data_IF_720920286799
#
_entry.id   IF_720920286799
#
_cell.length_a   1.000
_cell.length_b   1.000
_cell.length_c   1.000
_cell.angle_alpha   90.00
_cell.angle_beta   90.00
_cell.angle_gamma   90.00
#
_symmetry.space_group_name_H-M   'P 1'
#
loop_
_entity.id
_entity.type
_entity.pdbx_description
1 polymer ?
#
# COMPACT_ATOMS: atom_id res chain seq x y z
N UNK A 1 27.25 18.77 -20.64
CA UNK A 1 26.79 17.25 -21.57
C UNK A 1 26.52 16.22 -20.44
N UNK A 2 25.56 16.02 -19.30
CA UNK A 2 25.57 14.58 -18.28
C UNK A 2 23.89 14.48 -18.34
N UNK A 3 22.79 14.49 -18.98
CA UNK A 3 22.05 14.75 -19.12
C UNK A 3 21.11 13.37 -19.81
N UNK A 4 21.93 12.84 -20.73
CA UNK A 4 21.76 11.63 -21.56
C UNK A 4 21.59 9.87 -21.27
N UNK A 5 22.48 10.00 -20.19
CA UNK A 5 22.92 8.69 -19.45
C UNK A 5 21.86 7.88 -18.15
N UNK A 6 21.11 8.72 -17.68
CA UNK A 6 20.22 8.77 -16.36
C UNK A 6 19.58 7.45 -16.81
N UNK A 7 18.46 7.11 -18.04
CA UNK A 7 17.96 6.08 -17.77
C UNK A 7 18.36 4.65 -17.56
N UNK A 8 19.46 4.50 -18.12
CA UNK A 8 20.02 3.33 -17.24
C UNK A 8 21.26 2.81 -16.47
N UNK A 9 21.38 3.76 -15.52
CA UNK A 9 21.65 3.27 -14.13
C UNK A 9 20.65 3.51 -13.37
N UNK A 10 21.40 1.98 -12.44
CA UNK A 10 20.61 1.78 -11.02
C UNK A 10 20.59 2.96 -10.16
N UNK A 11 19.06 3.26 -9.71
CA UNK A 11 18.76 4.03 -8.65
C UNK A 11 20.15 4.78 -7.97
N UNK A 12 20.74 3.58 -7.18
CA UNK A 12 22.12 3.45 -6.22
C UNK A 12 22.89 4.85 -7.12
N UNK A 13 23.77 4.38 -8.39
CA UNK A 13 24.00 5.13 -9.20
C UNK A 13 24.36 6.71 -9.06
N UNK A 14 22.80 7.11 -9.56
CA UNK A 14 22.27 8.71 -9.20
C UNK A 14 22.16 8.62 -8.09
N UNK A 15 21.87 8.00 -7.11
CA UNK A 15 21.90 8.91 -5.51
C UNK A 15 23.23 9.46 -5.46
N UNK A 16 24.25 8.03 -5.53
CA UNK A 16 25.65 8.42 -5.43
C UNK A 16 26.36 9.88 -5.49
N UNK A 17 25.92 10.05 -7.15
CA UNK A 17 26.06 11.50 -7.83
C UNK A 17 25.73 12.29 -7.11
N UNK A 18 24.25 12.86 -6.31
CA UNK A 18 23.60 13.45 -5.70
C UNK A 18 23.52 13.72 -4.48
N UNK A 19 24.21 12.68 -3.37
CA UNK A 19 23.97 13.06 -2.11
C UNK A 19 25.59 12.89 -1.54
N UNK A 20 25.92 13.76 -0.78
CA UNK A 20 27.11 14.16 0.00
C UNK A 20 27.60 12.79 0.09
N UNK A 21 29.47 12.81 0.27
CA UNK A 21 29.86 11.58 0.91
C UNK A 21 29.31 10.92 1.95
N UNK A 22 29.78 10.18 2.52
CA UNK A 22 29.47 9.49 3.76
C UNK A 22 28.51 9.23 3.86
N UNK A 23 26.78 9.58 3.43
CA UNK A 23 25.54 9.02 3.50
C UNK A 23 24.99 7.74 3.05
N UNK A 24 24.54 6.87 3.61
CA UNK A 24 24.33 5.10 2.77
C UNK A 24 23.07 5.43 2.27
N UNK A 25 23.31 4.68 0.75
CA UNK A 25 22.20 5.41 -0.29
C UNK A 25 21.26 4.48 -0.44
N UNK A 26 20.08 4.91 -0.15
CA UNK A 26 18.70 3.99 0.03
C UNK A 26 18.46 3.55 -1.44
N UNK A 27 18.53 2.09 -0.48
CA UNK A 27 18.59 0.94 -1.26
C UNK A 27 17.33 0.28 -2.18
N UNK A 28 16.15 0.18 -1.33
CA UNK A 28 15.02 -0.14 -1.76
C UNK A 28 13.76 1.29 -1.37
N UNK A 29 12.03 0.76 -1.93
CA UNK A 29 10.92 1.17 -1.12
C UNK A 29 10.32 -0.13 -1.56
N UNK A 30 8.96 0.56 -1.05
CA UNK A 30 8.02 -0.30 -0.57
C UNK A 30 6.77 0.42 -1.58
N UNK A 31 5.87 -0.25 -2.55
CA UNK A 31 5.37 -0.24 -3.16
C UNK A 31 3.68 -0.56 -2.86
N UNK A 32 2.73 0.04 -3.33
CA UNK A 32 1.37 0.24 -2.80
C UNK A 32 0.88 0.88 -3.98
N UNK A 33 0.23 -0.47 -5.04
CA UNK A 33 -0.35 0.28 -6.62
C UNK A 33 1.08 0.90 -7.12
N UNK A 34 0.46 1.95 -7.42
CA UNK A 34 1.42 3.52 -8.14
C UNK A 34 2.37 4.51 -7.18
N UNK A 35 2.11 3.92 -5.76
CA UNK A 35 2.82 5.05 -4.56
C UNK A 35 4.03 3.86 -4.66
N UNK A 36 5.06 4.66 -4.44
CA UNK A 36 6.10 4.40 -3.77
C UNK A 36 6.61 5.14 -2.37
N UNK A 37 6.55 3.86 -1.23
CA UNK A 37 7.22 4.56 0.02
C UNK A 37 8.42 4.49 0.56
N UNK A 38 9.10 5.43 0.59
CA UNK A 38 10.56 5.47 1.23
C UNK A 38 10.68 5.13 2.68
N UNK A 39 11.57 4.61 2.48
CA UNK A 39 12.50 4.03 4.14
C UNK A 39 13.55 4.84 4.54
N UNK A 40 12.86 6.39 4.41
CA UNK A 40 14.33 7.73 4.93
C UNK A 40 15.09 7.82 6.34
N UNK A 41 16.02 7.38 6.59
CA UNK A 41 16.68 7.87 7.92
C UNK A 41 17.22 9.41 8.30
N UNK A 42 17.11 9.80 9.44
CA UNK A 42 17.87 11.21 10.21
C UNK A 42 18.67 11.78 8.54
N UNK A 43 19.69 10.59 8.40
CA UNK A 43 20.83 11.26 7.55
C UNK A 43 19.94 11.58 6.14
N UNK A 44 18.96 11.46 5.52
CA UNK A 44 18.48 11.10 4.20
C UNK A 44 17.23 12.40 4.17
N UNK A 45 16.80 13.14 5.49
CA UNK A 45 15.93 13.88 5.38
C UNK A 45 16.15 15.48 4.84
N UNK A 46 17.25 15.48 4.51
CA UNK A 46 17.49 17.22 3.99
C UNK A 46 17.11 16.85 2.83
N UNK A 47 17.75 15.55 2.20
CA UNK A 47 17.58 15.23 0.79
C UNK A 47 16.53 14.95 0.21
N UNK A 48 15.33 14.77 1.01
CA UNK A 48 14.04 13.91 0.93
C UNK A 48 13.56 13.74 -0.81
N UNK A 49 13.38 14.99 -0.83
CA UNK A 49 12.80 15.37 -2.13
C UNK A 49 13.70 14.87 -3.36
N UNK A 50 14.68 15.21 -3.57
CA UNK A 50 16.07 15.02 -4.19
C UNK A 50 15.96 13.66 -4.85
N UNK A 51 16.16 12.73 -3.69
CA UNK A 51 15.92 11.09 -3.67
C UNK A 51 14.74 10.98 -3.96
N UNK A 52 13.77 11.79 -4.08
CA UNK A 52 12.00 10.80 -4.27
C UNK A 52 11.84 10.93 -5.35
N UNK A 53 12.32 12.75 -6.38
CA UNK A 53 12.48 12.85 -7.92
C UNK A 53 13.27 11.50 -8.20
N UNK A 54 14.35 11.25 -8.16
CA UNK A 54 15.37 10.13 -8.73
C UNK A 54 14.33 9.05 -8.63
N UNK A 55 13.61 8.49 -7.68
CA UNK A 55 12.69 7.21 -7.74
C UNK A 55 11.79 7.34 -8.26
N UNK A 56 11.15 8.57 -8.84
CA UNK A 56 9.80 8.53 -9.30
C UNK A 56 10.49 8.93 -10.80
N UNK A 57 11.67 9.80 -11.27
CA UNK A 57 11.65 9.56 -12.99
C UNK A 57 12.37 8.18 -12.88
N UNK A 58 12.54 7.51 -12.56
CA UNK A 58 13.21 5.74 -12.91
C UNK A 58 12.35 4.93 -12.96
N UNK A 59 10.82 5.26 -12.25
CA UNK A 59 10.21 4.05 -12.20
C UNK A 59 8.62 4.55 -13.01
N UNK A 60 9.00 5.81 -13.58
CA UNK A 60 7.54 6.15 -14.43
C UNK A 60 7.66 5.14 -15.38
N UNK A 61 6.38 4.58 -15.98
CA UNK A 61 5.24 5.30 -15.90
C UNK A 61 4.81 4.64 -14.74
N UNK A 62 5.09 3.54 -14.36
CA UNK A 62 4.23 2.90 -13.17
C UNK A 62 4.41 3.37 -11.75
N UNK A 63 5.45 3.80 -11.34
CA UNK A 63 5.16 4.75 -9.93
C UNK A 63 4.92 6.12 -10.42
N UNK A 64 3.77 7.14 -9.40
CA UNK A 64 3.09 8.05 -10.20
C UNK A 64 3.15 8.70 -8.72
N UNK A 65 2.96 8.67 -7.62
CA UNK A 65 3.45 9.51 -6.50
C UNK A 65 4.24 8.50 -5.52
N UNK A 66 5.62 9.32 -5.04
CA UNK A 66 6.46 8.77 -4.08
C UNK A 66 6.03 9.70 -2.58
N UNK A 67 6.05 8.95 -1.52
CA UNK A 67 6.05 9.64 -0.53
C UNK A 67 6.67 9.27 0.52
N UNK A 68 6.73 9.79 2.05
CA UNK A 68 7.55 9.11 3.16
C UNK A 68 6.65 9.22 4.28
N UNK A 69 6.80 8.34 5.10
CA UNK A 69 6.13 8.68 6.23
C UNK A 69 6.62 9.42 7.76
N UNK A 70 5.50 10.21 7.96
CA UNK A 70 6.16 11.02 9.52
C UNK A 70 5.75 10.78 10.53
N UNK A 71 6.40 10.90 11.25
CA UNK A 71 6.37 10.44 12.66
C UNK A 71 5.49 10.25 14.11
N UNK A 72 4.16 10.89 13.26
CA UNK A 72 3.02 10.60 13.95
C UNK A 72 2.47 9.48 13.79
N UNK A 73 2.47 8.51 14.76
CA UNK A 73 1.65 7.05 15.28
C UNK A 73 0.46 8.00 16.20
N UNK A 74 -0.62 8.67 15.49
CA UNK A 74 -1.49 8.83 16.47
C UNK A 74 -3.06 8.79 15.90
N UNK A 75 -3.91 7.81 15.91
CA UNK A 75 -5.01 7.92 15.49
C UNK A 75 -5.61 6.24 15.90
N UNK A 76 -6.44 6.56 16.42
CA UNK A 76 -7.46 5.10 16.76
C UNK A 76 -7.51 3.87 15.83
N UNK A 77 -7.42 4.76 14.44
CA UNK A 77 -7.81 3.77 12.97
C UNK A 77 -6.03 3.20 12.82
N UNK A 78 -5.10 3.21 13.20
CA UNK A 78 -3.46 3.21 12.59
C UNK A 78 -3.18 3.34 11.45
N UNK A 79 -4.11 4.82 10.93
CA UNK A 79 -3.79 4.87 9.70
C UNK A 79 -2.35 6.01 9.51
N UNK A 80 -1.19 5.67 8.19
CA UNK A 80 0.22 6.43 8.60
C UNK A 80 -0.34 7.77 7.82
N UNK A 81 0.34 8.43 8.58
CA UNK A 81 0.87 9.88 8.16
C UNK A 81 1.79 9.97 7.34
N UNK A 82 1.30 10.06 6.13
CA UNK A 82 2.09 10.28 4.52
C UNK A 82 2.32 11.72 4.17
N UNK A 83 3.60 12.23 4.09
CA UNK A 83 3.62 13.57 3.13
C UNK A 83 4.48 13.04 1.23
N UNK A 84 3.55 13.35 0.32
CA UNK A 84 4.15 13.62 -1.15
C UNK A 84 5.37 14.47 -1.14
N UNK A 85 6.37 13.69 -1.31
CA UNK A 85 7.84 14.46 -1.81
C UNK A 85 7.49 14.32 -3.48
N UNK A 86 6.81 13.57 -3.85
CA UNK A 86 7.66 14.17 -5.67
C UNK A 86 6.55 13.48 -6.08
N UNK A 87 5.68 13.61 -7.30
CA UNK A 87 4.68 13.09 -8.41
C UNK A 87 3.34 13.72 -7.94
N UNK A 88 2.20 12.84 -8.37
CA UNK A 88 0.79 13.51 -8.05
C UNK A 88 0.44 13.47 -6.69
N UNK A 89 -0.36 14.81 -6.42
CA UNK A 89 -1.15 14.72 -4.74
C UNK A 89 -2.18 13.63 -4.81
N UNK A 90 -1.81 12.20 -4.56
CA UNK A 90 -3.02 11.11 -4.63
C UNK A 90 -2.38 10.52 -3.86
N UNK A 91 -2.85 10.37 -2.91
CA UNK A 91 -2.94 8.38 -1.92
C UNK A 91 -3.59 8.07 -2.11
N UNK A 92 -4.77 7.64 -3.44
CA UNK A 92 -5.32 6.75 -3.96
C UNK A 92 -4.80 5.60 -4.53
N UNK A 93 -5.01 4.62 -4.49
CA UNK A 93 -4.55 3.78 -5.44
C UNK A 93 -5.29 2.71 -5.39
N UNK A 94 -4.87 1.44 -6.73
CA UNK A 94 -5.49 0.60 -6.95
C UNK A 94 -4.19 -0.70 -6.44
N UNK A 95 -4.29 -1.68 -5.53
CA UNK A 95 -3.81 -2.81 -5.76
C UNK A 95 -3.92 -4.36 -6.24
N UNK A 96 -3.09 -4.76 -6.60
CA UNK A 96 -3.56 -6.07 -6.97
C UNK A 96 -2.91 -7.00 -6.29
N UNK A 97 -3.67 -8.10 -5.68
CA UNK A 97 -3.06 -9.18 -5.19
C UNK A 97 -3.53 -10.43 -5.01
N UNK A 98 -3.26 -11.56 -5.50
CA UNK A 98 -3.47 -12.72 -5.75
C UNK A 98 -5.03 -12.46 -7.31
N UNK A 99 -4.75 -11.89 -8.00
CA UNK A 99 -5.92 -11.73 -8.51
C UNK A 99 -6.74 -10.39 -8.17
N UNK A 100 -7.09 -10.57 -7.36
CA UNK A 100 -7.92 -9.36 -6.66
C UNK A 100 -7.64 -7.97 -6.55
N UNK A 101 -8.72 -6.93 -6.79
CA UNK A 101 -8.14 -5.45 -6.69
C UNK A 101 -9.08 -4.68 -5.74
N UNK A 102 -8.25 -4.26 -5.49
CA UNK A 102 -8.48 -3.10 -4.04
C UNK A 102 -8.09 -1.92 -4.29
N UNK A 103 -8.75 -1.18 -4.23
CA UNK A 103 -8.53 0.32 -4.12
C UNK A 103 -8.60 0.79 -2.40
N UNK A 104 -7.45 1.75 -2.37
CA UNK A 104 -7.07 1.99 -0.93
C UNK A 104 -6.73 3.68 -1.25
N UNK A 105 -6.92 4.16 -0.06
CA UNK A 105 -6.25 5.26 -0.05
C UNK A 105 -5.24 5.95 1.57
N UNK A 106 -4.43 5.92 1.05
CA UNK A 106 -2.93 5.35 2.06
C UNK A 106 -3.28 6.62 3.62
N UNK A 107 -3.80 7.89 2.85
CA UNK A 107 -3.91 8.83 3.91
C UNK A 107 -5.41 8.48 5.05
N UNK A 108 -6.20 7.29 4.20
CA UNK A 108 -7.59 7.52 5.73
C UNK A 108 -7.17 5.57 5.95
N UNK A 109 -6.60 4.60 5.52
CA UNK A 109 -6.42 3.45 5.50
C UNK A 109 -5.20 2.96 6.07
N UNK A 110 -5.45 1.89 6.19
CA UNK A 110 -4.00 1.16 6.70
C UNK A 110 -4.01 -0.19 5.86
N UNK A 111 -2.73 -0.08 5.08
CA UNK A 111 -2.97 -1.07 4.01
C UNK A 111 -1.12 -1.98 4.34
N UNK A 112 -0.85 -2.91 4.03
CA UNK A 112 0.48 -3.18 3.89
C UNK A 112 0.34 -4.65 3.31
N UNK A 113 1.39 -4.07 2.42
CA UNK A 113 1.57 -5.56 0.81
C UNK A 113 2.27 -6.39 0.90
N UNK A 114 2.94 -6.67 2.03
CA UNK A 114 4.27 -7.36 2.74
C UNK A 114 3.23 -8.33 3.77
N UNK A 115 2.17 -8.36 3.66
CA UNK A 115 0.86 -9.56 4.52
C UNK A 115 0.62 -10.03 3.34
N UNK A 116 0.63 -10.29 2.18
CA UNK A 116 -0.02 -10.89 0.86
C UNK A 116 0.08 -12.21 1.27
N UNK A 117 1.23 -12.64 1.09
CA UNK A 117 1.86 -13.85 1.58
C UNK A 117 1.23 -15.41 2.85
N UNK A 118 0.96 -14.55 3.85
CA UNK A 118 0.38 -15.08 5.37
C UNK A 118 -1.18 -14.98 4.68
N UNK A 119 -1.85 -13.73 4.24
CA UNK A 119 -3.37 -14.17 3.31
C UNK A 119 -3.51 -15.04 2.58
N UNK A 120 -2.56 -15.17 1.73
CA UNK A 120 -3.09 -16.20 0.81
C UNK A 120 -2.45 -17.42 1.49
N UNK A 121 -1.76 -17.93 2.64
CA UNK A 121 -1.59 -18.82 3.39
C UNK A 121 -2.69 -19.29 4.00
N UNK A 122 -3.21 -18.40 4.58
CA UNK A 122 -4.44 -18.43 5.12
C UNK A 122 -5.56 -19.28 4.08
N UNK A 123 -5.84 -18.68 3.21
CA UNK A 123 -6.81 -18.87 2.18
C UNK A 123 -6.43 -20.52 1.20
N UNK A 124 -5.03 -20.76 1.12
CA UNK A 124 -5.18 -21.94 0.74
C UNK A 124 -4.85 -23.21 1.57
N UNK A 125 -4.46 -22.96 2.75
CA UNK A 125 -4.31 -23.75 3.66
C UNK A 125 -4.82 -24.50 4.93
N UNK A 126 -5.51 -23.29 5.27
CA UNK A 126 -6.19 -22.80 6.22
C UNK A 126 -7.84 -23.23 5.94
N UNK A 127 -8.24 -22.20 5.58
CA UNK A 127 -9.84 -22.19 5.25
C UNK A 127 -10.36 -23.30 4.42
N UNK A 128 -11.66 -23.36 4.40
CA UNK A 128 -12.35 -24.68 4.07
C UNK A 128 -13.96 -24.07 3.16
N UNK A 129 -14.14 -24.63 2.16
CA UNK A 129 -15.52 -24.03 1.74
C UNK A 129 -16.56 -24.49 2.56
N UNK A 130 -16.54 -24.91 3.52
CA UNK A 130 -17.84 -25.16 4.25
C UNK A 130 -17.60 -23.91 5.34
N UNK A 131 -16.36 -23.36 5.59
CA UNK A 131 -16.26 -22.27 6.68
C UNK A 131 -16.84 -20.62 6.42
N UNK A 132 -17.48 -20.27 7.85
CA UNK A 132 -17.76 -18.94 8.10
C UNK A 132 -16.60 -18.17 8.67
N UNK A 133 -16.25 -17.11 7.70
CA UNK A 133 -15.34 -16.59 8.39
C UNK A 133 -15.65 -14.97 8.93
N UNK A 134 -15.19 -14.89 9.88
CA UNK A 134 -15.67 -13.55 10.99
C UNK A 134 -14.00 -12.43 10.51
N UNK A 135 -14.05 -11.56 9.95
CA UNK A 135 -13.00 -10.76 10.08
C UNK A 135 -13.18 -9.76 10.98
N UNK A 136 -12.75 -9.28 11.83
CA UNK A 136 -13.17 -8.43 12.84
C UNK A 136 -12.52 -6.86 12.60
N UNK A 137 -11.49 -6.66 11.85
CA UNK A 137 -10.48 -5.54 11.53
C UNK A 137 -9.95 -5.70 10.27
N UNK A 138 -11.50 -5.84 9.16
CA UNK A 138 -10.91 -6.34 7.91
C UNK A 138 -10.46 -5.02 7.24
N UNK A 139 -9.92 -3.80 7.56
CA UNK A 139 -9.68 -2.44 6.99
C UNK A 139 -10.78 -2.15 5.58
N UNK A 140 -9.98 -2.19 4.82
CA UNK A 140 -10.37 -2.43 2.99
C UNK A 140 -10.62 -3.64 2.17
N UNK A 141 -10.49 -4.86 3.61
CA UNK A 141 -11.06 -6.32 3.17
C UNK A 141 -10.19 -7.06 2.38
N UNK A 142 -8.61 -6.82 2.66
CA UNK A 142 -7.54 -7.92 2.05
C UNK A 142 -7.56 -8.94 2.82
N UNK A 143 -8.39 -9.42 3.51
CA UNK A 143 -8.23 -11.10 4.16
C UNK A 143 -9.72 -11.23 4.06
N UNK A 144 -10.67 -10.49 4.21
CA UNK A 144 -12.15 -11.09 3.73
C UNK A 144 -12.57 -11.24 2.48
N UNK A 145 -12.21 -10.42 1.27
CA UNK A 145 -12.43 -10.41 0.36
C UNK A 145 -11.78 -11.77 -0.54
N UNK A 146 -10.41 -11.93 0.14
CA UNK A 146 -9.76 -13.41 -0.28
C UNK A 146 -10.60 -14.66 0.45
N UNK A 147 -11.01 -14.39 1.48
CA UNK A 147 -11.71 -15.49 2.04
C UNK A 147 -12.51 -15.64 1.75
N UNK A 148 -13.29 -14.84 1.17
CA UNK A 148 -14.96 -14.89 0.62
C UNK A 148 -14.75 -15.60 -1.20
N UNK A 149 -13.54 -15.59 -1.75
CA UNK A 149 -13.09 -16.11 -3.10
C UNK A 149 -13.35 -17.98 -2.45
N UNK A 150 -12.92 -18.53 -1.73
CA UNK A 150 -12.48 -20.06 -0.67
C UNK A 150 -14.59 -20.25 -0.35
N UNK A 151 -14.37 -20.04 0.98
CA UNK A 151 -15.68 -20.17 2.09
C UNK A 151 -16.94 -19.77 1.73
N UNK A 152 -17.97 -20.45 2.80
CA UNK A 152 -19.02 -20.34 2.37
C UNK A 152 -19.48 -18.52 2.66
N UNK A 153 -19.42 -18.13 3.91
CA UNK A 153 -19.81 -16.56 3.91
C UNK A 153 -18.42 -16.31 4.42
N UNK A 154 -18.82 -14.49 4.73
CA UNK A 154 -17.75 -13.92 5.75
C UNK A 154 -18.64 -13.26 6.01
N UNK A 155 -18.33 -12.36 7.40
CA UNK A 155 -18.49 -11.45 8.25
C UNK A 155 -17.26 -10.04 8.15
N UNK A 156 -17.96 -9.36 7.78
CA UNK A 156 -16.45 -8.23 7.86
C UNK A 156 -16.58 -7.05 8.87
N UNK A 157 -16.01 -6.61 9.57
CA UNK A 157 -16.53 -5.37 10.45
C UNK A 157 -14.88 -4.46 10.79
N UNK A 158 -14.73 -3.20 10.41
CA UNK A 158 -13.70 -2.46 10.66
C UNK A 158 -14.52 -1.46 11.38
N UNK A 159 -13.65 -0.47 12.22
CA UNK A 159 -13.74 0.49 13.37
C UNK A 159 -13.84 1.73 12.63
N UNK A 160 -12.60 1.86 11.58
CA UNK A 160 -12.46 3.18 10.36
C UNK A 160 -13.46 3.08 9.51
N UNK A 161 -14.56 4.62 9.78
CA UNK A 161 -15.85 4.35 8.31
C UNK A 161 -14.85 4.39 7.22
N UNK A 162 -13.94 4.81 6.93
CA UNK A 162 -13.58 5.06 5.62
C UNK A 162 -13.23 3.72 4.96
N UNK A 163 -12.27 3.31 6.20
CA UNK A 163 -12.49 1.22 5.54
C UNK A 163 -13.29 0.62 5.16
N UNK A 164 -14.27 0.57 5.94
CA UNK A 164 -15.92 0.11 5.43
C UNK A 164 -16.45 0.96 4.13
N UNK A 165 -16.12 1.71 3.71
CA UNK A 165 -16.35 2.49 2.88
C UNK A 165 -15.89 1.98 1.63
N UNK A 166 -14.30 1.93 1.67
CA UNK A 166 -13.13 1.23 0.79
C UNK A 166 -13.95 -0.44 0.70
N UNK A 167 -13.76 -1.51 1.69
CA UNK A 167 -14.16 -2.11 2.15
C UNK A 167 -15.77 -2.64 0.95
N UNK A 168 -16.94 -1.90 1.15
CA UNK A 168 -18.01 -1.74 0.16
C UNK A 168 -17.35 -1.89 -0.89
N UNK A 169 -16.70 -1.00 -1.49
CA UNK A 169 -16.67 -0.80 -3.03
C UNK A 169 -15.94 -1.79 -3.48
N UNK A 170 -15.13 -2.84 -2.80
CA UNK A 170 -14.02 -3.38 -3.28
C UNK A 170 -14.42 -5.19 -3.43
N UNK A 171 -15.75 -5.55 -2.31
CA UNK A 171 -16.23 -5.85 -2.44
C UNK A 171 -17.19 -5.97 -3.56
N UNK A 172 -17.75 -4.96 -4.48
CA UNK A 172 -18.35 -4.98 -5.46
C UNK A 172 -17.30 -5.30 -6.68
N UNK A 173 -16.41 -4.61 -6.90
CA UNK A 173 -14.89 -4.17 -7.61
C UNK A 173 -14.79 -6.11 -7.55
N UNK A 174 -14.88 -6.45 -6.75
CA UNK A 174 -14.73 -8.32 -6.66
C UNK A 174 -15.87 -9.21 -6.82
N UNK A 175 -16.52 -8.42 -7.33
CA UNK A 175 -18.05 -8.98 -7.16
C UNK A 175 -18.30 -9.92 -6.26
N UNK A 176 -18.29 -9.28 -4.89
CA UNK A 176 -18.33 -10.81 -3.77
C UNK A 176 -20.26 -10.28 -3.04
N UNK A 177 -20.70 -9.49 -3.56
CA UNK A 177 -21.48 -8.71 -2.62
C UNK A 177 -22.80 -9.76 -1.97
N UNK A 178 -23.01 -11.05 -2.85
CA UNK A 178 -23.42 -11.83 -2.28
C UNK A 178 -22.96 -12.81 -0.96
N UNK A 179 -21.36 -12.83 -1.19
CA UNK A 179 -20.37 -13.56 -0.27
C UNK A 179 -20.03 -12.75 1.22
N UNK A 180 -20.37 -11.78 1.51
CA UNK A 180 -19.59 -10.69 2.32
C UNK A 180 -20.75 -9.90 3.34
N UNK A 181 -21.05 -10.02 4.95
CA UNK A 181 -21.90 -8.83 5.44
C UNK A 181 -21.41 -7.92 5.79
N UNK A 182 -21.21 -7.01 5.64
CA UNK A 182 -20.62 -6.03 6.80
C UNK A 182 -21.55 -6.04 7.91
N UNK A 183 -20.88 -5.95 9.00
CA UNK A 183 -21.27 -5.39 10.42
C UNK A 183 -20.78 -4.42 10.96
N UNK A 184 -20.34 -3.51 10.39
CA UNK A 184 -20.02 -2.07 10.85
C UNK A 184 -21.15 -1.27 10.95
N UNK A 185 -21.09 -0.27 12.63
CA UNK A 185 -22.23 0.15 13.24
C UNK A 185 -22.49 1.39 12.32
N UNK A 186 -23.96 1.31 11.77
CA UNK A 186 -24.53 2.60 11.16
C UNK A 186 -25.00 3.84 12.18
#
# INVERSE_FOLDING_TARGET
>A
MLVSNAAYCPNVQVLEAILPEGIIIPTGFETVGHIAHLNLRDEHLPHKKRIAQVVLDKNKPKIQTVVNKTDAIQNDYRTMQLEVLAGKESLHTTVTESGLRFQVDLGTVYWNSRLATERQRLVDNIFRNSDVVCDMFSGVGPLAISAAKKVQYVYANDINPAAVEYLERNVVLNKLERKIELLAKK
#
